data_IF_664350126688
#
_entry.id   IF_664350126688
#
_cell.length_a   1.000
_cell.length_b   1.000
_cell.length_c   1.000
_cell.angle_alpha   90.00
_cell.angle_beta   90.00
_cell.angle_gamma   90.00
#
_symmetry.space_group_name_H-M   'P 1'
#
loop_
_entity.id
_entity.type
_entity.pdbx_description
1 polymer ?
#
# COMPACT_ATOMS: atom_id res chain seq x y z
N UNK A 1 -14.91 2.90 0.00
CA UNK A 1 -15.07 2.06 1.41
C UNK A 1 -14.77 1.05 0.34
N UNK A 2 -13.89 0.13 1.07
CA UNK A 2 -13.06 -1.40 1.05
C UNK A 2 -13.19 -2.70 1.56
N UNK A 3 -13.78 -4.15 1.06
CA UNK A 3 -14.56 -5.06 1.70
C UNK A 3 -13.41 -6.44 1.57
N UNK A 4 -13.18 -6.90 2.55
CA UNK A 4 -12.25 -8.31 2.51
C UNK A 4 -13.49 -8.91 2.79
N UNK A 5 -13.73 -10.64 2.10
CA UNK A 5 -14.36 -11.51 3.10
C UNK A 5 -13.40 -12.57 3.41
N UNK A 6 -13.08 -13.18 4.61
CA UNK A 6 -12.72 -14.36 5.20
C UNK A 6 -13.77 -15.39 5.35
N UNK A 7 -13.96 -16.39 4.47
CA UNK A 7 -15.09 -16.86 5.33
C UNK A 7 -16.03 -16.64 5.04
N UNK A 8 -16.89 -16.40 6.24
CA UNK A 8 -18.36 -16.09 6.10
C UNK A 8 -18.53 -14.05 6.90
N UNK A 9 -16.83 -14.13 7.23
CA UNK A 9 -16.93 -12.84 7.93
C UNK A 9 -16.47 -12.13 6.80
N UNK A 10 -17.06 -10.33 7.31
CA UNK A 10 -16.56 -9.48 6.27
C UNK A 10 -15.82 -7.94 6.95
N UNK A 11 -14.57 -7.22 6.49
CA UNK A 11 -14.08 -6.43 7.16
C UNK A 11 -14.29 -5.19 6.23
N UNK A 12 -14.58 -4.07 6.75
CA UNK A 12 -14.88 -2.98 6.16
C UNK A 12 -13.72 -1.72 6.25
N UNK A 13 -12.95 -1.57 5.42
CA UNK A 13 -11.72 -0.59 5.89
C UNK A 13 -11.96 0.94 4.57
N UNK A 14 -11.80 1.56 5.84
CA UNK A 14 -11.89 3.56 5.68
C UNK A 14 -10.51 3.69 5.20
N UNK A 15 -10.51 4.37 4.53
CA UNK A 15 -8.99 5.25 4.02
C UNK A 15 -9.07 6.89 3.76
N UNK A 16 -8.19 6.99 4.09
CA UNK A 16 -8.21 8.60 3.81
C UNK A 16 -7.91 9.01 2.29
N UNK A 17 -7.64 10.51 1.74
CA UNK A 17 -7.18 10.55 0.36
C UNK A 17 -5.94 10.14 -0.31
N UNK A 18 -5.02 9.45 0.82
CA UNK A 18 -3.68 8.87 -0.10
C UNK A 18 -4.16 7.40 -0.08
N UNK A 19 -5.25 6.78 0.49
CA UNK A 19 -5.66 5.46 -0.03
C UNK A 19 -5.35 4.66 1.36
N UNK A 20 -4.61 5.20 2.27
CA UNK A 20 -4.37 4.67 4.03
C UNK A 20 -5.69 4.23 4.42
N UNK A 21 -5.18 2.68 5.12
CA UNK A 21 -6.18 2.20 5.95
C UNK A 21 -6.56 2.90 7.21
N UNK A 22 -7.13 3.84 7.34
CA UNK A 22 -7.73 4.43 8.82
C UNK A 22 -7.88 3.69 9.83
N UNK A 23 -9.22 3.15 9.50
CA UNK A 23 -9.87 2.24 9.74
C UNK A 23 -10.48 0.82 9.16
N UNK A 24 -10.62 0.06 10.39
CA UNK A 24 -11.44 -1.55 10.34
C UNK A 24 -12.22 -1.88 10.81
N UNK A 25 -13.87 -2.67 9.95
CA UNK A 25 -14.93 -2.41 10.91
C UNK A 25 -15.39 -3.63 10.35
N UNK A 26 -15.84 -4.45 11.39
CA UNK A 26 -17.04 -5.67 11.45
C UNK A 26 -18.00 -5.51 10.66
N UNK A 27 -18.59 -6.49 10.22
CA UNK A 27 -19.87 -6.76 10.23
C UNK A 27 -20.92 -6.39 10.90
N UNK A 28 -20.93 -6.17 12.25
CA UNK A 28 -21.62 -5.39 12.81
C UNK A 28 -21.24 -3.84 13.10
N UNK A 29 -20.39 -3.64 12.27
CA UNK A 29 -20.62 -1.67 12.09
C UNK A 29 -19.30 -1.24 13.34
N UNK A 30 -18.36 -2.35 14.25
CA UNK A 30 -18.00 -2.06 15.13
C UNK A 30 -16.74 -1.95 14.66
N UNK A 31 -16.00 -0.51 15.12
CA UNK A 31 -14.49 -0.70 14.65
C UNK A 31 -13.20 -1.41 15.18
N UNK A 32 -12.90 -1.89 14.51
CA UNK A 32 -12.30 -3.57 15.48
C UNK A 32 -10.65 -2.54 15.11
N UNK A 33 -10.16 -1.90 14.43
CA UNK A 33 -8.77 -1.02 13.87
C UNK A 33 -8.55 0.58 14.07
N UNK A 34 -7.66 0.60 13.94
CA UNK A 34 -7.55 2.44 13.50
C UNK A 34 -6.17 2.23 13.79
N UNK A 35 -5.91 3.00 12.65
CA UNK A 35 -4.23 3.48 12.01
C UNK A 35 -4.26 4.88 11.73
N UNK A 36 -2.95 5.32 12.42
CA UNK A 36 -2.67 7.31 12.08
C UNK A 36 -1.06 7.06 11.48
N UNK A 37 -1.33 7.38 10.19
CA UNK A 37 -0.34 7.49 9.21
C UNK A 37 0.25 8.60 9.33
N UNK A 38 2.06 8.37 9.18
CA UNK A 38 2.98 9.60 9.06
C UNK A 38 2.53 10.13 7.23
N UNK A 39 3.13 10.90 7.14
CA UNK A 39 3.00 11.83 5.32
C UNK A 39 3.78 10.56 4.27
N UNK A 40 4.56 9.58 5.20
CA UNK A 40 5.26 8.45 4.25
C UNK A 40 4.59 7.35 4.30
N UNK A 41 3.31 6.93 5.41
CA UNK A 41 3.09 6.22 5.26
C UNK A 41 3.59 5.22 6.81
N UNK A 42 4.39 5.48 7.40
CA UNK A 42 4.73 4.85 8.62
C UNK A 42 3.99 5.23 9.63
N UNK A 43 3.33 3.97 10.43
CA UNK A 43 2.29 3.82 11.45
C UNK A 43 2.74 3.42 12.65
N UNK A 44 2.43 3.90 13.60
CA UNK A 44 3.01 3.27 14.95
C UNK A 44 2.32 1.88 15.46
N UNK A 45 3.57 1.17 16.58
CA UNK A 45 3.10 -0.13 16.75
C UNK A 45 1.74 -0.63 17.33
N UNK A 46 0.55 -0.52 16.09
CA UNK A 46 -0.71 -0.96 16.01
C UNK A 46 -0.78 -2.63 15.66
N UNK A 47 -1.30 -3.18 16.74
CA UNK A 47 -1.42 -4.37 16.17
C UNK A 47 -2.44 -4.27 14.58
N UNK A 48 -1.57 -4.62 13.86
CA UNK A 48 -2.03 -4.88 12.06
C UNK A 48 -2.62 -6.66 12.22
N UNK A 49 -2.44 -7.71 13.01
CA UNK A 49 -2.63 -8.56 13.05
C UNK A 49 -3.99 -9.27 11.91
N UNK A 50 -4.80 -8.25 12.64
CA UNK A 50 -6.33 -8.01 11.96
C UNK A 50 -6.42 -7.56 10.54
N UNK A 51 -5.22 -7.71 9.62
CA UNK A 51 -5.91 -7.02 8.33
C UNK A 51 -4.04 -7.14 7.72
N UNK A 52 -4.22 -7.41 5.81
CA UNK A 52 -3.06 -6.79 5.40
C UNK A 52 -2.56 -5.83 4.85
N UNK A 53 -3.55 -4.94 4.93
CA UNK A 53 -3.43 -4.37 3.85
C UNK A 53 -3.25 -2.52 4.51
N UNK A 54 -2.51 -2.08 4.54
CA UNK A 54 -1.89 -0.63 4.91
C UNK A 54 -1.96 0.66 3.91
N UNK A 55 -0.90 1.12 4.48
CA UNK A 55 -0.19 2.63 3.50
C UNK A 55 -0.98 2.32 2.00
N UNK A 56 -1.62 3.14 1.10
CA UNK A 56 -1.77 2.98 -0.15
C UNK A 56 -2.82 1.83 -0.46
N UNK A 57 -3.82 1.03 0.56
CA UNK A 57 -4.12 0.08 0.43
C UNK A 57 -3.20 -1.03 -0.15
N UNK A 58 -2.11 -0.59 -0.05
CA UNK A 58 -0.91 -2.03 -0.18
C UNK A 58 -0.99 -3.03 0.18
N UNK A 59 -0.63 -4.57 0.02
CA UNK A 59 -0.30 -5.14 0.63
C UNK A 59 1.19 -4.94 1.98
N UNK A 60 0.57 -4.64 3.15
CA UNK A 60 2.01 -4.58 4.05
C UNK A 60 1.91 -5.65 5.04
N UNK A 61 3.63 -6.07 5.21
CA UNK A 61 3.96 -6.83 6.29
C UNK A 61 4.60 -6.24 7.28
N UNK A 62 3.53 -5.70 8.37
CA UNK A 62 3.88 -4.96 9.43
C UNK A 62 4.88 -5.21 10.03
N UNK A 63 5.60 -6.97 10.32
CA UNK A 63 6.13 -7.17 10.97
C UNK A 63 7.96 -6.60 10.62
N UNK A 64 7.94 -6.70 9.07
CA UNK A 64 9.02 -6.05 8.68
C UNK A 64 8.81 -4.67 8.40
N UNK A 65 7.98 -4.22 7.99
CA UNK A 65 7.84 -2.65 7.92
C UNK A 65 7.67 -2.55 6.45
N UNK A 66 7.93 -3.62 5.54
CA UNK A 66 7.47 -3.28 4.18
C UNK A 66 6.65 -3.52 3.52
N UNK A 67 6.18 -2.68 2.48
CA UNK A 67 5.10 -2.27 1.64
C UNK A 67 5.08 -3.14 0.42
N UNK A 68 4.66 -3.57 -0.35
CA UNK A 68 4.68 -4.54 -2.06
C UNK A 68 3.25 -3.49 -2.76
N UNK A 69 4.52 -2.96 -3.50
CA UNK A 69 3.52 -1.87 -4.39
C UNK A 69 3.45 -2.55 -5.92
N UNK A 70 3.90 -3.88 -6.47
CA UNK A 70 4.34 -4.38 -7.33
C UNK A 70 5.68 -4.40 -8.41
N UNK A 71 6.04 -3.57 -8.54
CA UNK A 71 6.83 -3.59 -8.93
C UNK A 71 8.16 -2.85 -8.35
N UNK A 72 7.77 -2.38 -6.68
CA UNK A 72 9.09 -2.00 -5.68
C UNK A 72 8.01 -2.75 -4.70
N UNK A 73 9.69 -2.46 -3.34
CA UNK A 73 9.09 -2.79 -2.27
C UNK A 73 9.62 -1.63 -1.85
N UNK A 74 8.43 -0.81 -0.57
CA UNK A 74 8.64 0.65 0.36
C UNK A 74 9.01 0.09 1.41
N UNK A 75 10.03 1.01 2.33
CA UNK A 75 9.59 0.97 3.49
C UNK A 75 9.32 2.49 4.31
N UNK A 76 8.24 2.41 4.46
CA UNK A 76 7.79 3.85 4.98
C UNK A 76 8.22 4.14 6.56
N UNK A 77 8.82 3.73 7.09
CA UNK A 77 10.06 3.86 8.07
C UNK A 77 11.50 4.81 7.55
N UNK A 78 11.62 3.94 6.51
CA UNK A 78 13.15 5.18 5.52
C UNK A 78 12.33 6.87 4.85
N UNK A 79 11.08 6.05 4.35
CA UNK A 79 10.53 7.01 3.12
C UNK A 79 10.84 7.18 2.19
N UNK A 80 11.39 5.82 1.57
CA UNK A 80 12.06 5.27 0.56
C UNK A 80 11.45 4.08 -0.85
N UNK A 81 11.81 3.82 -1.58
CA UNK A 81 12.28 2.62 -1.98
C UNK A 81 12.96 1.60 -1.60
N UNK A 82 13.30 0.25 -1.70
CA UNK A 82 14.32 -0.61 -1.32
C UNK A 82 14.71 -0.77 -2.68
N UNK A 83 14.64 -1.20 -3.79
CA UNK A 83 14.43 -1.57 -5.12
C UNK A 83 14.92 -0.50 -5.69
N UNK A 84 15.71 -0.09 -6.99
CA UNK A 84 15.76 1.11 -8.03
C UNK A 84 14.54 0.78 -8.85
N UNK A 85 14.59 2.34 -9.62
CA UNK A 85 13.21 2.43 -10.27
C UNK A 85 13.59 1.65 -11.05
N UNK A 86 12.55 0.79 -12.29
CA UNK A 86 12.29 0.20 -13.37
C UNK A 86 12.55 0.84 -14.21
N UNK A 87 12.15 2.46 -14.57
CA UNK A 87 12.35 3.30 -15.42
C UNK A 87 13.70 4.07 -15.43
N UNK A 88 14.41 4.07 -14.30
CA UNK A 88 16.04 4.18 -14.23
C UNK A 88 15.46 5.66 -14.13
N UNK A 89 16.84 6.18 -15.11
CA UNK A 89 16.75 7.84 -15.27
C UNK A 89 15.41 8.68 -15.34
N UNK A 90 14.91 8.33 -16.59
CA UNK A 90 13.37 8.48 -16.97
C UNK A 90 12.73 8.86 -16.39
N UNK A 91 12.30 8.23 -14.47
CA UNK A 91 11.76 8.17 -13.60
C UNK A 91 12.40 9.29 -12.78
N UNK A 92 13.30 10.03 -12.64
CA UNK A 92 13.90 10.77 -12.18
C UNK A 92 15.81 10.67 -11.70
N UNK A 93 16.39 11.44 -10.90
CA UNK A 93 17.85 11.22 -11.23
C UNK A 93 17.79 10.27 -9.58
N UNK A 94 17.18 10.50 -8.44
CA UNK A 94 17.09 10.01 -7.11
C UNK A 94 16.35 8.63 -7.67
N UNK A 95 16.84 7.11 -8.04
CA UNK A 95 15.95 5.93 -8.14
C UNK A 95 15.21 5.13 -6.72
N UNK A 96 15.27 5.78 -5.76
CA UNK A 96 14.74 5.09 -4.51
C UNK A 96 14.11 6.01 -4.07
N UNK A 97 13.88 7.49 -4.22
CA UNK A 97 12.70 8.37 -4.24
C UNK A 97 11.22 7.94 -4.06
N UNK A 98 10.82 8.07 -3.10
CA UNK A 98 8.97 8.38 -2.80
C UNK A 98 8.32 9.02 -3.45
N UNK A 99 7.77 9.41 -4.51
CA UNK A 99 6.71 10.43 -5.00
C UNK A 99 7.30 11.63 -5.06
N UNK A 100 8.37 11.77 -5.52
CA UNK A 100 9.24 13.20 -5.43
C UNK A 100 9.48 14.11 -4.33
N UNK A 101 9.43 13.40 -3.38
CA UNK A 101 9.71 13.80 -1.81
C UNK A 101 8.07 14.80 -1.53
N UNK A 102 6.75 13.84 -2.21
CA UNK A 102 6.28 15.11 -2.41
C UNK A 102 5.13 14.13 -1.77
N UNK A 103 4.47 13.17 -0.20
CA UNK A 103 3.69 12.46 -0.37
C UNK A 103 2.23 12.26 -0.26
N UNK A 104 1.97 13.81 -0.14
CA UNK A 104 1.04 14.36 0.54
C UNK A 104 -0.12 15.07 -0.70
N UNK A 105 0.97 15.07 -2.11
CA UNK A 105 0.31 15.53 -3.10
C UNK A 105 -0.07 14.56 -4.18
N UNK A 106 0.81 13.69 -3.87
CA UNK A 106 1.49 11.99 -4.93
C UNK A 106 1.41 10.80 -4.43
N UNK A 107 0.61 9.67 -4.73
CA UNK A 107 0.70 8.17 -5.10
C UNK A 107 1.74 7.56 -6.11
N UNK A 108 2.45 6.51 -5.67
CA UNK A 108 2.81 5.93 -6.34
C UNK A 108 1.55 4.35 -6.68
N UNK A 109 1.11 4.34 -7.92
CA UNK A 109 0.18 2.93 -8.07
C UNK A 109 0.30 1.87 -7.55
N UNK A 110 1.87 1.70 -8.39
CA UNK A 110 2.14 0.26 -8.88
C UNK A 110 4.08 0.13 -8.56
N UNK A 111 4.62 0.85 -7.54
CA UNK A 111 5.81 0.93 -8.17
C UNK A 111 6.86 1.25 -8.72
N UNK A 112 5.96 2.15 -9.62
CA UNK A 112 6.66 2.28 -11.42
C UNK A 112 6.12 4.44 -11.84
N UNK A 113 4.73 3.98 -11.49
CA UNK A 113 4.59 5.89 -12.13
C UNK A 113 3.81 6.61 -10.86
N UNK A 114 4.67 7.81 -10.82
CA UNK A 114 3.76 8.66 -9.63
C UNK A 114 2.52 9.34 -10.66
N UNK A 115 1.78 10.04 -9.45
CA UNK A 115 0.29 10.29 -10.61
C UNK A 115 -0.06 11.07 -8.98
N UNK A 116 -0.93 12.43 -9.30
CA UNK A 116 -1.47 13.00 -8.50
C UNK A 116 -2.87 12.04 -7.45
N UNK A 117 -2.62 12.43 -6.16
CA UNK A 117 -3.59 11.83 -5.15
C UNK A 117 -5.25 12.03 -5.64
N UNK A 118 -5.60 13.32 -6.24
CA UNK A 118 -7.04 13.87 -6.25
C UNK A 118 -7.35 12.82 -8.06
N UNK A 119 -6.29 12.69 -8.57
CA UNK A 119 -6.47 11.61 -9.96
C UNK A 119 -6.61 10.14 -9.74
N UNK A 120 -5.72 9.97 -9.19
CA UNK A 120 -5.95 8.07 -8.66
C UNK A 120 -7.17 8.18 -7.69
N UNK A 121 -8.54 7.27 -8.17
CA UNK A 121 -9.34 7.22 -7.74
C UNK A 121 -9.00 5.72 -6.43
N UNK A 122 -9.85 5.90 -5.30
CA UNK A 122 -9.17 4.57 -4.12
C UNK A 122 -9.56 3.47 -4.81
N UNK A 123 -10.26 3.35 -5.92
CA UNK A 123 -10.75 2.15 -5.86
C UNK A 123 -9.58 1.38 -7.23
N UNK A 124 -8.38 2.59 -8.51
CA UNK A 124 -7.47 1.77 -8.81
C UNK A 124 -6.14 1.88 -7.84
N UNK A 125 -5.88 1.90 -7.02
CA UNK A 125 -4.68 1.64 -5.72
C UNK A 125 -4.78 0.08 -5.35
N UNK A 126 -5.85 -0.48 -5.37
CA UNK A 126 -6.29 -1.61 -5.65
C UNK A 126 -6.15 -2.66 -7.00
N UNK A 127 -5.91 -2.20 -7.79
CA UNK A 127 -5.88 -3.01 -8.68
C UNK A 127 -4.57 -3.01 -9.90
N UNK A 128 -3.83 -4.14 -9.24
CA UNK A 128 -2.54 -4.64 -9.27
C UNK A 128 -2.92 -5.39 -10.58
N UNK A 129 -4.01 -5.88 -11.09
CA UNK A 129 -4.71 -6.49 -11.87
C UNK A 129 -4.45 -6.07 -13.42
N UNK A 130 -4.50 -5.02 -13.63
CA UNK A 130 -4.11 -3.91 -14.59
C UNK A 130 -2.42 -3.88 -14.85
N UNK A 131 -1.90 -4.15 -13.97
CA UNK A 131 -0.12 -4.23 -14.45
C UNK A 131 0.69 -5.71 -13.59
N UNK A 132 -0.51 -6.63 -13.93
CA UNK A 132 0.28 -8.25 -13.41
C UNK A 132 0.95 -8.37 -14.82
N UNK A 133 2.34 -8.09 -14.43
CA UNK A 133 3.18 -9.54 -15.13
C UNK A 133 3.29 -10.98 -14.36
N UNK A 134 3.85 -11.44 -15.15
CA UNK A 134 3.74 -12.88 -15.01
C UNK A 134 4.68 -13.57 -14.03
N UNK A 135 5.21 -12.70 -13.30
CA UNK A 135 5.98 -12.79 -12.25
C UNK A 135 5.35 -12.81 -10.70
N UNK A 136 4.40 -12.51 -10.75
CA UNK A 136 3.35 -11.90 -9.89
C UNK A 136 3.06 -12.94 -8.98
N UNK A 137 2.32 -14.21 -9.81
CA UNK A 137 2.10 -15.71 -9.11
C UNK A 137 3.43 -16.13 -8.60
N UNK A 138 4.37 -16.52 -8.99
CA UNK A 138 5.73 -16.85 -8.05
C UNK A 138 6.49 -16.09 -6.81
N UNK A 139 6.33 -14.91 -6.58
CA UNK A 139 6.53 -14.15 -5.65
C UNK A 139 5.45 -14.39 -4.37
N UNK A 140 4.12 -14.60 -4.71
CA UNK A 140 2.54 -14.79 -3.64
C UNK A 140 3.21 -16.27 -3.32
N UNK A 141 3.51 -17.82 -3.84
CA UNK A 141 3.77 -18.96 -3.04
C UNK A 141 4.79 -19.04 -2.56
N UNK A 142 5.69 -18.27 -2.30
CA UNK A 142 6.92 -18.31 -1.88
C UNK A 142 6.71 -17.66 -0.12
N UNK A 143 5.91 -16.79 0.20
CA UNK A 143 5.15 -15.93 1.13
C UNK A 143 4.29 -16.98 2.24
N UNK A 144 3.80 -18.42 1.54
CA UNK A 144 2.97 -18.90 1.57
C UNK A 144 3.47 -20.48 1.89
N UNK A 145 4.58 -20.76 2.28
CA UNK A 145 5.14 -21.48 2.90
C UNK A 145 5.83 -21.19 4.48
#
# INVERSE_FOLDING_TARGET
MLVRRQGETHYYYLTNHLGHVQGVFNQQGQRIGQYDYSPYGSVGSSNYDLQPFGMSTKRSDFASGLVYFGYRFYMPNLGRWLNRDPLQEQGGINLYAYVNAEPLGYVDPDGKEVVLASICAPNQILDNKKFKNSFDDEVIEVIRQ
#
